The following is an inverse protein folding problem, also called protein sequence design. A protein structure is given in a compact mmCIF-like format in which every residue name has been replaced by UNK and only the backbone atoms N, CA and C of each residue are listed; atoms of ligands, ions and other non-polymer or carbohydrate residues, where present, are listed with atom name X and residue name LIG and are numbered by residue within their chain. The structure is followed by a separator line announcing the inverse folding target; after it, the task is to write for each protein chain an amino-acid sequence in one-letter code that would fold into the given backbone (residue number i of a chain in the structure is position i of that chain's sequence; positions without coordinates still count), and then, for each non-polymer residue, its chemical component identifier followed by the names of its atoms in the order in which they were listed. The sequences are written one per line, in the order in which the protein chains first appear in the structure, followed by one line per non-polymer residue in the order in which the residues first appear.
data_IF_468701074463
#
_entry.id   IF_468701074463
#
_cell.length_a   1.000
_cell.length_b   1.000
_cell.length_c   1.000
_cell.angle_alpha   90.00
_cell.angle_beta   90.00
_cell.angle_gamma   90.00
#
_symmetry.space_group_name_H-M   'P 1'
#
loop_
_entity.id
_entity.type
_entity.pdbx_description
1 polymer ?
#
# COMPACT_ATOMS: atom_id res chain seq x y z
N UNK A 1 0.54 12.25 -7.44
CA UNK A 1 -0.65 11.69 -6.32
C UNK A 1 0.10 11.79 -5.43
N UNK A 2 -0.17 12.04 -3.92
CA UNK A 2 0.28 11.87 -2.75
C UNK A 2 -0.29 10.25 -2.21
N UNK A 3 0.99 9.41 -1.52
CA UNK A 3 0.38 8.12 -1.07
C UNK A 3 -0.48 8.30 0.27
N UNK A 4 -1.06 7.42 0.73
CA UNK A 4 -1.87 7.77 2.22
C UNK A 4 -2.13 6.34 2.80
N UNK A 5 -2.61 6.83 3.90
CA UNK A 5 -3.20 5.27 4.57
C UNK A 5 -4.21 5.97 5.72
N UNK A 6 -5.35 5.38 5.58
CA UNK A 6 -6.32 5.10 6.25
C UNK A 6 -6.41 4.31 7.74
N UNK A 7 -7.22 4.84 8.52
CA UNK A 7 -7.30 3.76 9.31
C UNK A 7 -8.46 4.01 10.20
N UNK A 8 -9.93 2.56 10.16
CA UNK A 8 -11.04 3.10 10.42
C UNK A 8 -11.55 1.68 11.77
N UNK A 9 -12.03 2.11 11.96
CA UNK A 9 -12.84 1.16 13.26
C UNK A 9 -14.41 0.99 13.30
N UNK A 10 -15.25 -0.26 12.92
CA UNK A 10 -15.94 -0.42 12.56
C UNK A 10 -16.85 -1.67 13.38
N UNK A 11 -18.17 -1.60 13.26
CA UNK A 11 -19.10 -2.79 14.34
C UNK A 11 -18.58 -2.42 15.60
N UNK A 12 -18.92 -0.73 16.59
CA UNK A 12 -18.20 -0.95 17.81
C UNK A 12 -17.29 -1.02 18.28
N UNK A 13 -15.88 -0.85 17.13
CA UNK A 13 -15.15 -0.90 17.77
C UNK A 13 -14.52 -2.40 17.48
N UNK A 14 -15.47 -3.57 17.38
CA UNK A 14 -15.17 -4.92 17.34
C UNK A 14 -14.09 -5.65 15.71
N UNK A 15 -14.26 -4.71 14.79
CA UNK A 15 -13.41 -4.57 13.77
C UNK A 15 -12.60 -3.34 13.33
N UNK A 16 -11.68 -3.68 13.07
CA UNK A 16 -10.18 -2.51 13.23
C UNK A 16 -9.72 -2.70 11.78
N UNK A 17 -9.55 -1.85 10.86
CA UNK A 17 -9.50 -1.96 9.16
C UNK A 17 -8.59 -0.99 8.97
N UNK A 18 -7.23 -1.02 7.75
CA UNK A 18 -6.48 -0.36 7.60
C UNK A 18 -6.89 -0.47 5.99
N UNK A 19 -6.49 0.71 4.93
CA UNK A 19 -6.02 1.12 4.21
C UNK A 19 -4.91 1.83 3.30
N UNK A 20 -4.13 1.26 2.73
CA UNK A 20 -2.75 1.97 2.08
C UNK A 20 -2.93 2.19 0.90
N UNK A 21 -2.94 3.44 -0.04
CA UNK A 21 -2.54 3.34 -1.25
C UNK A 21 -1.04 4.02 -1.34
N UNK A 22 -0.23 3.33 -1.87
CA UNK A 22 1.21 3.00 -1.87
C UNK A 22 1.63 2.70 -3.25
N UNK A 23 1.09 4.02 -4.60
CA UNK A 23 1.52 3.54 -5.89
C UNK A 23 2.89 3.81 -6.25
N UNK A 24 3.42 4.92 -5.50
CA UNK A 24 4.64 6.16 -5.81
C UNK A 24 5.57 5.00 -5.17
N UNK A 25 5.35 4.70 -3.82
CA UNK A 25 6.72 3.98 -3.27
C UNK A 25 6.85 2.80 -3.69
N UNK A 26 5.38 1.89 -4.10
CA UNK A 26 5.92 0.57 -4.80
C UNK A 26 6.56 0.66 -6.06
N UNK A 27 6.30 2.00 -7.25
CA UNK A 27 6.98 2.18 -8.24
C UNK A 27 8.20 2.72 -8.41
N UNK A 28 8.44 3.50 -7.21
CA UNK A 28 9.79 3.92 -6.76
C UNK A 28 10.76 2.89 -6.34
N UNK A 29 10.52 1.88 -5.33
CA UNK A 29 11.05 0.76 -5.21
C UNK A 29 11.30 0.10 -6.51
N UNK A 30 10.50 -0.01 -7.48
CA UNK A 30 10.35 -1.19 -8.40
C UNK A 30 11.58 -0.76 -9.43
N UNK A 31 11.60 0.64 -9.69
CA UNK A 31 12.72 1.38 -10.41
C UNK A 31 14.19 1.40 -10.11
N UNK A 32 14.19 1.31 -8.37
CA UNK A 32 15.38 1.51 -8.07
C UNK A 32 16.20 0.27 -8.16
N UNK A 33 15.78 -0.65 -7.72
CA UNK A 33 15.70 -2.36 -7.37
C UNK A 33 15.53 -2.94 -8.84
N UNK A 34 15.15 -2.23 -9.84
CA UNK A 34 15.36 -2.94 -11.62
C UNK A 34 14.32 -4.19 -11.45
N UNK A 35 13.15 -4.58 -10.26
CA UNK A 35 12.46 -5.57 -10.27
C UNK A 35 11.54 -5.47 -11.25
N UNK A 36 11.23 -7.42 -12.19
CA UNK A 36 10.50 -7.17 -13.40
C UNK A 36 9.03 -7.49 -12.32
N UNK A 37 8.26 -7.30 -13.32
CA UNK A 37 6.63 -6.83 -12.61
C UNK A 37 5.96 -7.88 -11.83
N UNK A 38 6.64 -9.46 -12.31
CA UNK A 38 6.18 -10.24 -11.26
C UNK A 38 7.14 -10.33 -10.22
N UNK A 39 7.98 -9.96 -9.67
CA UNK A 39 8.64 -9.60 -8.49
C UNK A 39 8.13 -8.73 -7.91
N UNK A 40 7.53 -7.30 -8.45
CA UNK A 40 7.10 -6.53 -7.82
C UNK A 40 5.51 -6.51 -7.59
N UNK A 41 5.04 -7.58 -7.48
CA UNK A 41 3.40 -7.62 -7.95
C UNK A 41 3.16 -9.05 -6.28
N UNK A 42 4.12 -9.77 -6.50
CA UNK A 42 4.52 -10.63 -5.09
C UNK A 42 5.10 -10.35 -3.80
#
# INVERSE_FOLDING_TARGET
MADYLVRALACNSQVRAFAALTTETVGEAQRRHQTLPVTSAA
#
